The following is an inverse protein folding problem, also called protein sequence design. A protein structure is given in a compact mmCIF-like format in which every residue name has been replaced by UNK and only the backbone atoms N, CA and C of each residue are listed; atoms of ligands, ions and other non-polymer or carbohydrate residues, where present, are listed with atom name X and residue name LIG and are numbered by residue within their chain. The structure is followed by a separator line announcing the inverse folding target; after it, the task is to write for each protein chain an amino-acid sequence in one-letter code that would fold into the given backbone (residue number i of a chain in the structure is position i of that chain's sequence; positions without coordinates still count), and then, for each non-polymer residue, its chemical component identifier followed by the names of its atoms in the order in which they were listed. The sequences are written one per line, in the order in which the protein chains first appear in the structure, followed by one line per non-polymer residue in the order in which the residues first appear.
data_IF_400071962998
#
_entry.id   IF_400071962998
#
_cell.length_a   1.000
_cell.length_b   1.000
_cell.length_c   1.000
_cell.angle_alpha   90.00
_cell.angle_beta   90.00
_cell.angle_gamma   90.00
#
_symmetry.space_group_name_H-M   'P 1'
#
loop_
_entity.id
_entity.type
_entity.pdbx_description
1 polymer ?
#
# COMPACT_ATOMS: atom_id res chain seq x y z
N UNK A 1 -7.51 -18.73 36.05
CA UNK A 1 -7.54 -17.49 34.92
C UNK A 1 -6.02 -16.73 34.42
N UNK A 2 -5.53 -17.39 33.18
CA UNK A 2 -4.31 -17.05 33.35
C UNK A 2 -3.81 -15.71 32.72
N UNK A 3 -2.57 -15.12 33.06
CA UNK A 3 -1.99 -14.00 33.26
C UNK A 3 -1.44 -13.43 31.89
N UNK A 4 -1.78 -14.31 30.96
CA UNK A 4 -1.23 -14.61 29.53
C UNK A 4 -1.95 -15.10 28.34
N UNK A 5 -2.59 -14.76 27.24
CA UNK A 5 -2.36 -15.14 25.97
C UNK A 5 -1.43 -16.19 25.65
N UNK A 6 -1.94 -17.49 24.96
CA UNK A 6 -0.79 -18.11 24.43
C UNK A 6 -1.01 -18.28 22.53
N UNK A 7 -0.28 -17.52 21.70
CA UNK A 7 -0.87 -17.76 20.78
C UNK A 7 0.22 -18.09 19.79
N UNK A 8 -0.52 -19.05 18.89
CA UNK A 8 0.02 -19.87 18.06
C UNK A 8 -0.94 -19.48 16.33
N UNK A 9 0.04 -19.68 15.71
CA UNK A 9 -0.10 -19.60 14.01
C UNK A 9 1.03 -18.71 13.30
N UNK A 10 0.48 -17.86 12.23
CA UNK A 10 1.21 -17.30 11.09
C UNK A 10 0.77 -16.20 10.98
N UNK A 11 1.55 -14.99 10.42
CA UNK A 11 1.15 -13.92 9.49
C UNK A 11 1.91 -13.66 8.29
N UNK A 12 1.40 -13.44 7.00
CA UNK A 12 2.11 -13.46 5.99
C UNK A 12 1.63 -11.84 5.04
N UNK A 13 3.23 -11.66 4.57
CA UNK A 13 3.01 -10.32 3.44
C UNK A 13 3.04 -9.19 4.71
N UNK A 14 3.70 -9.59 6.00
CA UNK A 14 3.93 -8.55 7.18
C UNK A 14 5.05 -7.65 6.33
N UNK A 15 4.33 -6.33 6.34
CA UNK A 15 5.56 -5.03 5.42
C UNK A 15 6.39 -4.68 6.85
N UNK A 16 7.91 -5.14 6.37
CA UNK A 16 8.46 -4.33 7.46
C UNK A 16 9.19 -5.10 8.82
N UNK A 17 8.81 -6.61 8.97
CA UNK A 17 8.60 -6.68 10.19
C UNK A 17 10.11 -7.07 10.90
N UNK A 18 10.87 -7.46 10.00
CA UNK A 18 12.44 -7.71 10.13
C UNK A 18 12.89 -6.46 11.27
N UNK A 19 11.74 -5.42 10.72
CA UNK A 19 12.43 -3.87 11.79
C UNK A 19 11.68 -3.72 12.77
N UNK A 20 10.68 -4.50 12.97
CA UNK A 20 9.62 -3.98 13.94
C UNK A 20 10.15 -4.32 15.03
N UNK A 21 9.82 -3.31 16.10
CA UNK A 21 10.20 -3.92 17.52
C UNK A 21 8.76 -4.50 17.84
N UNK A 22 7.53 -4.50 17.79
CA UNK A 22 6.20 -4.45 18.17
C UNK A 22 5.65 -4.85 16.72
N UNK A 23 4.84 -5.97 16.74
CA UNK A 23 3.80 -6.55 15.99
C UNK A 23 2.21 -6.56 16.73
N UNK A 24 1.53 -5.21 16.03
CA UNK A 24 -0.18 -6.01 16.44
C UNK A 24 -0.63 -6.89 15.57
N UNK A 25 -1.58 -7.71 15.97
CA UNK A 25 -1.92 -9.21 15.55
C UNK A 25 -3.70 -8.92 15.94
N UNK A 26 -4.54 -9.29 14.51
CA UNK A 26 -5.71 -9.98 14.95
C UNK A 26 -5.47 -11.12 15.12
N UNK A 27 -5.97 -11.91 16.63
CA UNK A 27 -6.10 -13.79 16.74
C UNK A 27 -7.40 -13.56 17.04
N UNK A 28 -7.81 -14.88 16.93
CA UNK A 28 -8.77 -15.68 17.26
C UNK A 28 -8.81 -16.04 19.12
N UNK A 29 -9.80 -15.63 19.71
CA UNK A 29 -9.84 -15.93 21.28
C UNK A 29 -11.18 -16.36 21.40
N UNK A 30 -12.21 -16.33 20.83
CA UNK A 30 -13.12 -17.26 20.99
C UNK A 30 -14.16 -17.84 19.70
N UNK A 31 -15.17 -19.18 19.76
CA UNK A 31 -15.60 -18.75 18.42
C UNK A 31 -17.22 -18.20 18.94
N UNK A 32 -17.46 -17.43 18.00
CA UNK A 32 -18.56 -16.71 18.43
C UNK A 32 -19.68 -17.37 17.27
N UNK A 33 -20.95 -16.43 17.11
CA UNK A 33 -22.16 -17.25 15.86
C UNK A 33 -21.68 -16.06 14.89
N UNK A 34 -20.60 -15.42 14.71
CA UNK A 34 -20.11 -14.62 13.42
C UNK A 34 -18.44 -14.94 13.32
N UNK A 35 -17.97 -15.42 12.50
CA UNK A 35 -16.24 -15.58 12.11
C UNK A 35 -15.60 -14.22 13.12
N UNK A 36 -16.09 -12.80 12.72
CA UNK A 36 -15.31 -11.88 13.37
C UNK A 36 -16.02 -11.50 14.74
N UNK A 37 -16.98 -11.95 15.11
CA UNK A 37 -16.98 -11.80 16.92
C UNK A 37 -16.23 -12.48 18.02
N UNK A 38 -15.34 -13.41 17.71
CA UNK A 38 -13.87 -13.77 18.51
C UNK A 38 -12.72 -13.09 18.12
N UNK A 39 -12.38 -12.33 17.78
CA UNK A 39 -11.00 -11.38 17.07
C UNK A 39 -11.23 -10.73 18.00
N UNK A 40 -9.74 -10.65 18.81
CA UNK A 40 -9.03 -9.88 19.55
C UNK A 40 -8.00 -9.59 18.79
N UNK A 41 -7.36 -7.99 19.35
CA UNK A 41 -6.42 -7.32 19.05
C UNK A 41 -4.97 -7.25 19.67
N UNK A 42 -4.52 -7.67 19.87
CA UNK A 42 -3.13 -8.17 20.81
C UNK A 42 -2.15 -7.08 19.97
N UNK A 43 -1.12 -6.65 20.77
CA UNK A 43 0.37 -5.90 20.84
C UNK A 43 0.91 -7.37 21.11
N UNK A 44 1.97 -7.65 20.73
CA UNK A 44 2.93 -8.41 20.51
C UNK A 44 4.27 -7.95 20.32
N UNK A 45 5.29 -8.31 21.35
CA UNK A 45 6.82 -8.41 21.15
C UNK A 45 7.34 -8.80 20.27
N UNK A 46 8.46 -8.43 19.48
CA UNK A 46 8.99 -9.31 18.33
C UNK A 46 9.53 -10.06 18.73
N UNK A 47 10.58 -9.25 20.30
CA UNK A 47 11.57 -10.15 20.84
C UNK A 47 11.38 -11.22 21.57
N UNK A 48 9.76 -11.17 21.87
CA UNK A 48 9.33 -12.56 22.06
C UNK A 48 10.07 -14.28 22.06
N UNK A 49 10.00 -15.20 22.89
CA UNK A 49 10.30 -16.04 22.55
C UNK A 49 9.10 -17.12 21.92
N UNK A 50 9.52 -17.97 20.71
CA UNK A 50 8.72 -18.37 19.83
C UNK A 50 8.36 -17.63 18.62
N UNK A 51 8.27 -16.73 18.36
CA UNK A 51 8.57 -15.61 16.96
C UNK A 51 9.73 -15.84 15.95
N UNK A 52 9.10 -16.13 15.09
CA UNK A 52 10.11 -16.57 13.88
C UNK A 52 10.11 -15.80 12.54
N UNK A 53 11.27 -14.87 12.44
CA UNK A 53 10.32 -13.99 11.30
C UNK A 53 10.92 -14.77 9.34
N UNK A 54 10.32 -14.76 8.93
CA UNK A 54 11.44 -15.31 7.54
C UNK A 54 10.92 -14.31 6.31
N UNK A 55 12.36 -13.97 5.55
CA UNK A 55 12.27 -12.81 4.67
C UNK A 55 11.39 -13.15 3.08
N UNK A 56 10.51 -12.65 2.29
CA UNK A 56 9.90 -12.82 1.16
C UNK A 56 10.49 -11.64 0.47
N UNK A 57 11.12 -12.67 -0.60
CA UNK A 57 12.11 -11.91 -2.13
C UNK A 57 10.43 -11.13 -3.18
N UNK A 58 10.04 -10.03 -2.89
CA UNK A 58 9.16 -9.82 -3.84
C UNK A 58 9.79 -9.29 -5.23
N UNK A 59 8.35 -9.45 -6.20
CA UNK A 59 9.00 -9.64 -7.70
C UNK A 59 10.29 -8.50 -8.50
N UNK A 60 10.29 -7.39 -7.55
CA UNK A 60 11.08 -6.25 -7.51
C UNK A 60 12.64 -6.59 -7.20
N UNK A 61 12.76 -7.94 -6.48
CA UNK A 61 13.91 -8.29 -5.92
C UNK A 61 14.05 -8.14 -4.44
N UNK A 62 13.50 -7.31 -3.92
CA UNK A 62 13.70 -6.42 -2.78
C UNK A 62 12.88 -7.32 -1.52
N UNK A 63 13.55 -7.07 -0.29
CA UNK A 63 13.22 -7.72 1.36
C UNK A 63 12.25 -6.58 1.80
N UNK A 64 10.61 -6.43 1.44
CA UNK A 64 9.84 -5.42 2.45
C UNK A 64 9.01 -6.06 2.98
N UNK A 65 8.80 -7.75 2.59
CA UNK A 65 7.36 -8.36 3.24
C UNK A 65 8.13 -9.48 3.78
N UNK A 66 7.50 -10.00 5.31
CA UNK A 66 7.77 -10.79 5.73
C UNK A 66 6.14 -12.02 5.75
N UNK A 67 6.93 -13.32 6.26
CA UNK A 67 6.13 -14.37 6.93
C UNK A 67 6.73 -13.98 8.47
N UNK A 68 5.76 -14.40 9.42
CA UNK A 68 5.71 -14.20 10.73
C UNK A 68 5.23 -15.79 11.39
N UNK A 69 5.96 -16.73 12.00
CA UNK A 69 5.06 -17.61 12.92
C UNK A 69 4.95 -17.22 14.23
N UNK A 70 4.14 -17.82 14.70
CA UNK A 70 4.15 -17.53 16.54
C UNK A 70 4.20 -18.78 16.87
N UNK A 71 5.04 -19.68 17.46
CA UNK A 71 4.77 -21.04 18.13
C UNK A 71 5.50 -21.05 19.98
N UNK A 72 4.06 -20.93 20.37
CA UNK A 72 3.67 -20.97 21.74
C UNK A 72 3.96 -19.23 22.43
N UNK A 73 3.66 -18.10 21.65
CA UNK A 73 4.20 -16.72 22.34
C UNK A 73 3.60 -16.59 23.31
N UNK A 74 3.89 -16.47 24.26
CA UNK A 74 2.79 -15.96 25.49
C UNK A 74 3.29 -14.59 25.79
N UNK A 75 2.21 -13.94 25.55
CA UNK A 75 1.71 -12.60 25.61
C UNK A 75 0.70 -12.14 26.50
N UNK A 76 0.95 -11.21 27.72
CA UNK A 76 0.42 -10.73 28.74
C UNK A 76 -0.81 -10.18 28.68
N UNK A 77 -1.74 -10.07 29.13
CA UNK A 77 -3.22 -9.83 29.06
C UNK A 77 -3.40 -8.22 29.16
N UNK A 78 -2.48 -7.55 29.53
CA UNK A 78 -2.24 -6.46 29.50
C UNK A 78 -1.90 -5.55 27.93
N UNK A 79 -1.45 -6.18 27.30
CA UNK A 79 -1.21 -5.92 25.29
C UNK A 79 -2.31 -6.51 24.81
N UNK A 80 -3.78 -6.59 25.38
CA UNK A 80 -4.76 -6.64 25.07
C UNK A 80 -5.09 -5.14 24.12
N UNK A 81 -5.79 -4.73 23.06
CA UNK A 81 -5.78 -3.22 23.04
C UNK A 81 -7.67 -3.38 23.12
N UNK A 82 -7.77 -2.83 23.54
CA UNK A 82 -9.43 -2.42 24.39
C UNK A 82 -10.33 -3.68 24.83
N UNK A 83 -11.36 -4.21 24.51
CA UNK A 83 -11.80 -5.01 24.91
C UNK A 83 -12.15 -6.41 24.02
N UNK A 84 -11.39 -7.93 24.99
CA UNK A 84 -11.73 -9.22 24.24
C UNK A 84 -12.63 -9.13 22.90
N UNK A 85 -12.80 -10.02 22.18
CA UNK A 85 -13.73 -10.42 20.86
C UNK A 85 -13.81 -8.90 20.31
N UNK A 86 -13.24 -7.49 20.90
CA UNK A 86 -13.61 -6.92 19.77
C UNK A 86 -12.40 -6.30 18.77
N UNK A 87 -11.52 -7.12 18.64
CA UNK A 87 -10.61 -6.67 17.83
C UNK A 87 -10.75 -6.17 16.24
N UNK A 88 -12.05 -6.82 15.64
CA UNK A 88 -12.39 -6.85 14.35
C UNK A 88 -13.12 -5.11 14.27
N UNK A 89 -13.98 -4.98 15.16
CA UNK A 89 -14.63 -3.68 15.54
C UNK A 89 -13.20 -2.36 15.65
N UNK A 90 -11.81 -2.43 16.32
CA UNK A 90 -11.13 -1.80 16.21
C UNK A 90 -9.81 -1.82 14.93
N UNK A 91 -10.04 -2.68 14.71
CA UNK A 91 -9.47 -2.80 12.97
C UNK A 91 -9.92 -2.37 12.03
N UNK A 92 -11.27 -2.44 11.77
CA UNK A 92 -12.26 -1.38 11.36
C UNK A 92 -11.61 -0.12 11.04
N UNK A 93 -11.86 0.70 12.75
CA UNK A 93 -11.82 1.72 12.45
C UNK A 93 -10.34 2.28 12.09
N UNK A 94 -9.07 1.46 12.42
CA UNK A 94 -7.59 1.14 11.92
C UNK A 94 -7.84 1.53 10.24
N UNK A 95 -8.32 0.75 9.56
CA UNK A 95 -8.88 0.45 8.07
C UNK A 95 -9.35 2.11 7.57
N UNK A 96 -10.00 2.08 8.06
CA UNK A 96 -11.16 3.46 7.51
C UNK A 96 -9.62 4.91 7.49
N UNK A 97 -9.07 4.78 9.07
CA UNK A 97 -7.96 5.79 9.02
C UNK A 97 -6.68 5.62 7.65
N UNK A 98 -6.15 4.54 7.85
CA UNK A 98 -5.03 4.08 6.96
C UNK A 98 -5.91 4.69 5.34
N UNK A 99 -7.27 4.34 4.80
CA UNK A 99 -6.90 4.81 3.49
C UNK A 99 -7.43 5.88 2.93
N UNK A 100 -7.12 6.92 3.87
CA UNK A 100 -7.16 8.35 4.00
C UNK A 100 -5.66 8.57 3.32
N UNK A 101 -4.91 8.21 3.53
CA UNK A 101 -3.36 8.45 3.36
C UNK A 101 -3.26 7.66 1.89
N UNK A 102 -4.06 7.38 1.88
CA UNK A 102 -3.51 6.01 0.50
C UNK A 102 -4.12 6.06 -0.75
N UNK A 103 -4.04 7.73 -1.60
CA UNK A 103 -4.26 8.43 -2.16
C UNK A 103 -3.52 8.96 -2.76
N UNK A 104 -2.38 9.02 -1.99
CA UNK A 104 -0.92 9.31 -2.47
C UNK A 104 -0.73 10.59 -3.63
N UNK A 105 -1.34 11.36 -3.54
CA UNK A 105 -1.39 12.97 -4.24
C UNK A 105 -0.21 13.15 -4.47
N UNK A 106 0.56 13.54 -3.09
CA UNK A 106 1.89 14.29 -3.08
C UNK A 106 2.84 13.51 -4.17
N UNK A 107 2.99 11.75 -3.59
CA UNK A 107 3.80 11.30 -3.69
C UNK A 107 3.54 11.14 -5.76
N UNK A 108 2.60 10.70 -6.27
CA UNK A 108 2.20 11.41 -7.77
C UNK A 108 2.39 12.24 -8.54
N UNK A 109 2.49 13.81 -7.90
CA UNK A 109 3.06 14.69 -8.08
C UNK A 109 3.75 15.14 -8.39
N UNK A 110 4.62 14.33 -7.66
CA UNK A 110 6.36 14.53 -7.46
C UNK A 110 6.75 13.84 -9.08
N UNK A 111 6.20 12.20 -8.92
CA UNK A 111 6.13 11.39 -10.32
C UNK A 111 6.37 11.42 -11.37
N UNK A 112 4.50 12.64 -11.22
CA UNK A 112 4.42 13.26 -12.67
C UNK A 112 5.44 14.24 -13.13
N UNK A 113 6.05 14.86 -12.26
CA UNK A 113 6.79 15.95 -11.97
C UNK A 113 8.39 15.18 -13.14
N UNK A 114 8.94 14.03 -12.03
CA UNK A 114 10.31 13.51 -12.55
C UNK A 114 9.69 13.15 -14.29
N UNK A 115 8.86 12.40 -14.35
CA UNK A 115 8.03 11.88 -15.60
C UNK A 115 8.28 13.00 -16.81
N UNK A 116 7.81 14.18 -16.02
CA UNK A 116 7.69 15.50 -17.60
C UNK A 116 9.59 15.26 -17.92
N UNK A 117 9.92 15.76 -16.60
CA UNK A 117 11.73 16.40 -17.11
C UNK A 117 12.22 14.86 -17.36
N UNK A 118 12.10 13.68 -17.02
CA UNK A 118 12.93 12.95 -17.80
C UNK A 118 12.64 12.44 -19.08
N UNK A 119 11.24 12.46 -19.58
CA UNK A 119 10.72 12.86 -20.81
C UNK A 119 11.16 14.15 -22.28
N UNK A 120 11.64 15.07 -21.57
CA UNK A 120 12.00 16.24 -22.11
C UNK A 120 13.88 15.90 -22.21
N UNK A 121 14.31 15.28 -21.84
CA UNK A 121 15.34 14.90 -21.68
C UNK A 121 15.71 13.52 -22.54
N UNK A 122 14.60 12.70 -22.70
CA UNK A 122 14.78 11.12 -23.42
C UNK A 122 14.63 11.48 -24.92
N UNK A 123 15.53 11.52 -25.38
CA UNK A 123 16.26 11.65 -27.22
C UNK A 123 15.94 10.12 -28.09
N UNK A 124 14.80 10.03 -29.10
CA UNK A 124 14.78 9.12 -29.54
C UNK A 124 14.93 9.50 -31.30
N UNK A 125 15.11 8.94 -31.89
CA UNK A 125 14.76 9.03 -33.59
C UNK A 125 14.89 10.90 -34.10
N UNK A 126 15.69 11.43 -33.01
CA UNK A 126 15.91 13.15 -33.47
C UNK A 126 14.79 13.72 -33.08
N UNK A 127 14.28 13.62 -32.07
CA UNK A 127 13.14 13.90 -31.00
C UNK A 127 13.35 13.68 -29.76
N UNK A 128 12.58 14.68 -28.56
CA UNK A 128 12.25 13.91 -27.16
C UNK A 128 10.98 13.32 -27.44
N UNK A 129 11.23 12.38 -26.12
CA UNK A 129 9.93 11.85 -25.76
C UNK A 129 8.60 12.72 -25.53
N UNK A 130 8.77 13.78 -24.92
CA UNK A 130 7.84 14.75 -24.58
C UNK A 130 7.08 15.46 -25.63
N UNK A 131 7.83 15.12 -27.04
CA UNK A 131 6.86 15.91 -28.36
C UNK A 131 6.42 14.81 -28.79
N UNK A 132 6.19 14.09 -28.41
CA UNK A 132 5.46 12.87 -29.40
C UNK A 132 3.89 12.25 -28.86
N UNK A 133 3.01 13.04 -29.67
CA UNK A 133 1.68 13.09 -29.60
C UNK A 133 0.67 11.99 -28.47
N UNK A 134 1.51 10.71 -28.73
CA UNK A 134 0.13 9.95 -28.28
C UNK A 134 1.50 9.86 -26.71
N UNK A 135 2.56 9.82 -25.98
CA UNK A 135 2.95 10.32 -24.89
C UNK A 135 2.58 11.75 -24.23
N UNK A 136 2.16 12.56 -25.10
CA UNK A 136 1.92 13.94 -24.27
C UNK A 136 0.12 13.76 -24.02
N UNK A 137 -0.71 13.17 -24.96
CA UNK A 137 -1.98 12.92 -24.61
C UNK A 137 -2.05 11.52 -22.95
N UNK A 138 -1.05 10.46 -23.37
CA UNK A 138 -1.54 9.45 -21.74
C UNK A 138 -0.80 10.64 -20.83
N UNK A 139 -0.33 11.48 -21.06
CA UNK A 139 0.62 11.96 -19.62
C UNK A 139 -0.60 13.24 -19.12
N UNK A 140 -1.41 13.77 -20.19
CA UNK A 140 -2.47 14.53 -19.64
C UNK A 140 -3.71 13.94 -19.57
N UNK A 141 -4.07 12.83 -19.78
CA UNK A 141 -4.55 12.00 -19.40
C UNK A 141 -4.63 11.53 -17.67
N UNK A 142 -3.59 11.15 -17.14
CA UNK A 142 -2.62 11.25 -15.95
C UNK A 142 -3.19 12.37 -15.42
N UNK A 143 -2.47 13.06 -15.57
CA UNK A 143 -2.53 14.45 -15.11
C UNK A 143 -3.84 14.82 -14.85
N UNK A 144 -4.52 15.14 -15.16
CA UNK A 144 -6.71 15.42 -15.44
C UNK A 144 -6.83 14.32 -14.42
N UNK A 145 -6.75 13.03 -14.69
CA UNK A 145 -7.31 12.53 -13.56
C UNK A 145 -6.07 12.63 -12.06
N UNK A 146 -5.39 13.02 -11.53
CA UNK A 146 -4.46 13.32 -10.98
C UNK A 146 -4.88 14.57 -10.14
N UNK A 147 -5.65 15.32 -10.63
CA UNK A 147 -5.65 16.88 -10.79
C UNK A 147 -7.56 16.65 -9.89
N UNK A 148 -7.97 16.12 -10.32
CA UNK A 148 -9.44 15.71 -10.03
C UNK A 148 -9.29 14.58 -8.46
N UNK A 149 -8.56 13.37 -8.88
CA UNK A 149 -7.80 13.08 -7.29
C UNK A 149 -7.70 13.81 -6.21
N UNK A 150 -6.87 14.93 -6.32
CA UNK A 150 -6.56 16.16 -5.57
C UNK A 150 -7.46 16.94 -4.66
N UNK A 151 -8.64 17.27 -6.13
CA UNK A 151 -9.82 17.92 -5.52
C UNK A 151 -10.27 17.18 -4.78
N UNK A 152 -10.74 15.76 -4.91
CA UNK A 152 -11.66 15.00 -4.16
C UNK A 152 -11.14 14.94 -3.02
N UNK A 153 -9.87 13.96 -2.42
CA UNK A 153 -8.73 14.25 -1.70
C UNK A 153 -8.64 15.26 -0.63
N UNK A 154 -8.63 16.72 -0.87
CA UNK A 154 -9.21 17.63 -0.41
C UNK A 154 -10.66 17.98 0.23
N UNK A 155 -11.16 17.58 -0.55
CA UNK A 155 -13.02 17.56 -0.32
C UNK A 155 -13.23 16.81 0.98
N UNK A 156 -12.60 15.48 0.58
CA UNK A 156 -12.48 14.27 1.69
C UNK A 156 -12.29 14.99 3.11
N UNK A 157 -10.81 15.74 3.22
CA UNK A 157 -10.05 15.73 4.14
C UNK A 157 -10.88 17.23 5.00
N UNK A 158 -11.52 17.70 3.99
CA UNK A 158 -11.98 18.61 4.62
C UNK A 158 -13.74 18.58 5.71
N UNK A 159 -13.89 17.07 5.12
CA UNK A 159 -15.26 17.26 5.93
C UNK A 159 -14.62 16.23 6.69
N UNK A 160 -13.66 15.17 7.01
CA UNK A 160 -13.45 14.51 8.53
C UNK A 160 -12.97 15.60 8.86
N UNK A 161 -12.17 16.77 9.13
CA UNK A 161 -12.54 17.58 10.08
C UNK A 161 -12.96 18.48 10.35
N UNK A 162 -14.40 18.02 9.66
CA UNK A 162 -15.91 18.75 10.40
C UNK A 162 -16.57 17.66 10.81
N UNK A 163 -16.51 16.41 10.70
CA UNK A 163 -17.33 15.47 11.06
C UNK A 163 -16.40 14.21 11.93
N UNK A 164 -15.10 14.01 12.21
CA UNK A 164 -14.09 13.76 12.79
C UNK A 164 -14.20 12.62 12.51
N UNK A 165 -14.67 11.68 11.31
CA UNK A 165 -14.23 10.41 10.50
C UNK A 165 -14.10 10.44 8.97
N UNK A 166 -13.77 9.47 8.34
CA UNK A 166 -13.54 9.53 7.02
C UNK A 166 -14.93 8.33 6.34
N UNK A 167 -15.56 9.31 5.31
CA UNK A 167 -16.40 8.15 4.84
C UNK A 167 -16.29 7.37 3.36
N UNK A 168 -17.33 6.86 3.12
CA UNK A 168 -17.21 5.94 2.20
C UNK A 168 -16.40 6.31 1.00
N UNK A 169 -15.90 7.79 0.47
CA UNK A 169 -14.87 8.23 -0.30
C UNK A 169 -13.46 8.12 -0.42
N UNK A 170 -13.36 7.50 0.90
CA UNK A 170 -12.26 6.62 1.28
C UNK A 170 -11.58 6.10 0.44
N UNK A 171 -12.38 5.12 0.14
CA UNK A 171 -12.45 3.94 -0.83
C UNK A 171 -12.22 4.30 -2.34
N UNK A 172 -13.37 5.66 -2.58
CA UNK A 172 -12.70 6.20 -4.35
C UNK A 172 -11.55 6.78 -4.44
N UNK A 173 -11.21 7.20 -3.26
CA UNK A 173 -9.67 7.74 -3.16
C UNK A 173 -8.37 6.78 -3.72
N UNK A 174 -8.66 5.58 -2.54
CA UNK A 174 -7.89 4.16 -3.05
C UNK A 174 -7.65 3.48 -3.97
N UNK A 175 -8.81 3.63 -4.55
CA UNK A 175 -8.67 3.25 -6.06
C UNK A 175 -8.28 4.11 -7.24
N UNK A 176 -8.43 5.00 -7.21
CA UNK A 176 -8.22 6.22 -8.09
C UNK A 176 -6.80 6.55 -8.04
N UNK A 177 -6.15 6.65 -6.52
CA UNK A 177 -4.69 6.85 -6.37
C UNK A 177 -3.83 5.73 -6.31
N UNK A 178 -4.61 4.62 -6.38
CA UNK A 178 -3.31 2.99 -6.84
C UNK A 178 -3.30 3.26 -8.43
N UNK A 179 -4.64 3.14 -9.51
CA UNK A 179 -4.86 3.56 -10.26
C UNK A 179 -3.80 4.39 -11.19
N UNK A 180 -3.99 5.89 -10.77
CA UNK A 180 -2.39 6.59 -11.27
C UNK A 180 -1.63 6.46 -10.66
N UNK A 181 -0.94 5.95 -9.32
CA UNK A 181 0.54 5.35 -9.62
C UNK A 181 0.79 4.43 -10.28
N UNK A 182 0.10 3.09 -10.76
CA UNK A 182 -0.11 2.59 -11.79
C UNK A 182 0.32 2.91 -13.02
N UNK A 183 -0.55 4.20 -13.81
CA UNK A 183 -0.27 4.39 -14.97
C UNK A 183 1.26 5.52 -15.03
N UNK A 184 1.60 6.05 -14.10
CA UNK A 184 2.87 6.88 -13.65
C UNK A 184 3.76 5.74 -14.23
N UNK A 185 3.71 4.81 -13.18
CA UNK A 185 5.40 3.46 -13.04
C UNK A 185 5.13 3.09 -14.75
N UNK A 186 4.19 2.99 -15.36
CA UNK A 186 3.91 2.63 -17.08
C UNK A 186 4.68 3.07 -17.57
N UNK A 187 4.00 4.77 -17.84
CA UNK A 187 5.04 6.31 -18.17
C UNK A 187 6.09 6.15 -17.96
N UNK A 188 6.64 5.96 -16.74
CA UNK A 188 8.33 5.57 -16.32
C UNK A 188 9.02 4.95 -16.97
N UNK A 189 8.48 3.12 -16.93
CA UNK A 189 8.80 2.38 -17.73
C UNK A 189 9.15 3.18 -19.26
N UNK A 190 8.49 3.70 -20.03
CA UNK A 190 8.56 4.05 -21.13
C UNK A 190 9.14 5.06 -21.68
N UNK A 191 9.21 5.74 -20.67
CA UNK A 191 10.69 7.24 -20.52
C UNK A 191 11.77 6.01 -20.46
N UNK A 192 12.13 4.93 -19.81
CA UNK A 192 13.06 4.21 -20.13
C UNK A 192 13.61 3.19 -20.93
N UNK A 193 12.61 3.15 -21.90
CA UNK A 193 12.78 2.96 -23.19
C UNK A 193 13.41 1.54 -23.44
N UNK A 194 14.55 1.10 -23.78
CA UNK A 194 15.37 0.46 -23.84
C UNK A 194 15.85 -0.24 -22.73
N UNK A 195 16.19 0.73 -21.80
CA UNK A 195 16.64 0.28 -20.23
C UNK A 195 15.75 0.23 -19.38
N UNK A 196 14.01 -0.63 -19.84
CA UNK A 196 13.31 -0.84 -19.08
C UNK A 196 13.42 -2.56 -18.26
N UNK A 197 14.20 -3.01 -18.86
CA UNK A 197 14.37 -3.90 -18.68
C UNK A 197 15.76 -4.54 -17.55
N UNK A 198 16.62 -3.00 -17.26
CA UNK A 198 17.94 -3.18 -16.83
C UNK A 198 17.94 -3.52 -15.30
N UNK A 199 18.63 -4.44 -14.70
CA UNK A 199 19.09 -4.82 -13.63
C UNK A 199 20.11 -4.45 -12.92
N UNK A 200 20.60 -2.56 -12.28
CA UNK A 200 21.41 -2.48 -11.66
C UNK A 200 22.02 -3.42 -10.59
N UNK A 201 23.17 -3.50 -10.83
CA UNK A 201 23.94 -4.63 -10.26
C UNK A 201 24.51 -3.83 -9.19
N UNK A 202 25.36 -2.77 -8.98
CA UNK A 202 25.91 -2.07 -8.39
C UNK A 202 25.61 -0.18 -8.48
N UNK A 203 26.12 0.59 -7.47
CA UNK A 203 25.85 1.74 -7.17
C UNK A 203 26.70 2.83 -8.69
N UNK A 204 27.47 2.18 -8.95
CA UNK A 204 28.19 2.63 -9.78
C UNK A 204 27.83 1.95 -11.19
N UNK A 205 27.15 2.95 -11.83
CA UNK A 205 27.11 3.03 -13.31
C UNK A 205 25.60 3.85 -14.11
N UNK A 206 26.24 4.60 -15.40
CA UNK A 206 25.51 5.11 -16.14
C UNK A 206 24.23 5.89 -15.71
N UNK A 207 23.77 7.12 -15.52
CA UNK A 207 22.61 7.67 -15.12
C UNK A 207 21.09 6.74 -15.98
N UNK A 208 21.14 6.58 -16.90
CA UNK A 208 20.19 5.87 -18.07
C UNK A 208 20.10 3.98 -17.60
N UNK A 209 20.79 3.23 -17.00
CA UNK A 209 20.38 2.18 -16.49
C UNK A 209 20.32 2.28 -15.09
N UNK A 210 20.38 3.27 -14.07
CA UNK A 210 19.80 3.61 -13.04
C UNK A 210 18.36 3.96 -13.29
N UNK A 211 17.90 4.67 -14.51
CA UNK A 211 16.66 5.36 -14.01
C UNK A 211 15.97 3.43 -14.92
N UNK A 212 16.39 3.12 -15.57
CA UNK A 212 15.69 1.95 -15.91
C UNK A 212 15.39 0.89 -14.79
N UNK A 213 16.16 0.57 -14.28
CA UNK A 213 16.17 -0.28 -12.87
C UNK A 213 15.25 0.21 -11.99
N UNK A 214 15.27 1.84 -11.56
CA UNK A 214 14.24 2.24 -10.60
C UNK A 214 12.95 2.20 -11.27
N UNK A 215 13.01 2.55 -12.76
CA UNK A 215 11.47 2.37 -13.26
C UNK A 215 10.70 1.00 -13.73
N UNK A 216 11.98 -0.08 -13.52
CA UNK A 216 11.38 -1.37 -13.39
C UNK A 216 11.20 -1.63 -11.91
N UNK A 217 12.08 -1.39 -11.15
CA UNK A 217 11.48 -1.51 -9.65
C UNK A 217 10.44 -1.49 -9.16
N UNK A 218 9.80 -0.02 -9.16
CA UNK A 218 8.69 0.78 -9.33
C UNK A 218 7.25 0.13 -10.12
N UNK A 219 8.25 -0.49 -11.53
CA UNK A 219 6.79 -0.89 -12.13
C UNK A 219 6.25 -2.30 -11.42
N UNK A 220 7.18 -3.08 -10.94
CA UNK A 220 7.36 -4.62 -10.47
C UNK A 220 6.33 -4.41 -9.11
N UNK A 221 7.36 -3.73 -8.27
CA UNK A 221 6.89 -3.44 -7.19
C UNK A 221 5.02 -3.12 -6.70
N UNK A 222 5.02 -1.52 -7.76
CA UNK A 222 4.01 -1.17 -7.52
C UNK A 222 2.52 -1.25 -8.29
N UNK A 223 2.48 -3.19 -8.81
CA UNK A 223 1.34 -3.72 -9.39
C UNK A 223 0.61 -4.57 -8.07
N UNK A 224 1.29 -4.33 -6.83
CA UNK A 224 0.65 -4.89 -5.48
C UNK A 224 0.01 -3.62 -4.65
N UNK A 225 0.05 -2.58 -5.37
CA UNK A 225 -0.98 -1.29 -4.82
C UNK A 225 -2.42 -1.29 -4.80
N UNK A 226 -2.74 -2.09 -5.98
CA UNK A 226 -4.30 -2.31 -6.07
C UNK A 226 -5.06 -3.48 -5.46
N UNK A 227 -3.90 -4.26 -4.67
CA UNK A 227 -4.71 -5.59 -4.05
C UNK A 227 -3.99 -5.07 -2.61
N UNK A 228 -2.64 -4.72 -1.96
CA UNK A 228 -2.88 -4.20 -0.27
C UNK A 228 -3.77 -3.23 0.13
N UNK A 229 -4.32 -3.38 1.67
CA UNK A 229 -4.69 -2.24 1.61
C UNK A 229 -6.50 -2.43 1.46
N UNK A 230 -6.99 -3.67 1.14
CA UNK A 230 -7.84 -3.61 0.79
C UNK A 230 -7.84 -3.54 -1.09
N UNK A 231 -7.97 -4.63 -1.81
CA UNK A 231 -8.37 -4.76 -3.43
C UNK A 231 -9.43 -3.86 -3.76
N UNK A 232 -8.99 -3.46 -5.33
CA UNK A 232 -9.91 -2.15 -5.75
C UNK A 232 -11.38 -3.06 -5.94
N UNK A 233 -11.63 -4.67 -6.10
CA UNK A 233 -13.02 -5.05 -6.32
C UNK A 233 -13.38 -5.08 -4.62
N UNK A 234 -12.45 -5.38 -3.40
CA UNK A 234 -12.94 -4.79 -2.38
C UNK A 234 -13.25 -3.30 -1.92
N UNK A 235 -12.72 -2.44 -2.59
CA UNK A 235 -13.27 -1.18 -2.39
C UNK A 235 -14.65 -1.13 -3.04
N UNK A 236 -14.96 -1.36 -4.14
CA UNK A 236 -15.85 -1.39 -4.90
C UNK A 236 -17.15 -1.81 -4.39
N UNK A 237 -16.94 -3.35 -3.62
CA UNK A 237 -17.72 -3.73 -2.75
C UNK A 237 -18.47 -2.60 -1.64
N UNK A 238 -17.58 -2.17 -0.97
CA UNK A 238 -17.82 -1.30 -0.03
C UNK A 238 -18.25 -0.12 -0.96
N UNK A 239 -18.28 0.81 -1.76
CA UNK A 239 -18.72 1.94 -2.00
C UNK A 239 -20.08 0.95 -2.48
N UNK A 240 -20.52 0.56 -3.10
CA UNK A 240 -21.76 0.06 -3.81
C UNK A 240 -22.56 -0.19 -2.52
N UNK A 241 -22.28 -1.27 -1.14
CA UNK A 241 -22.63 -1.10 0.01
C UNK A 241 -23.22 0.30 0.67
N UNK A 242 -22.22 1.17 0.64
CA UNK A 242 -22.40 2.10 1.56
C UNK A 242 -22.96 3.47 0.48
N UNK A 243 -22.77 3.69 -0.50
CA UNK A 243 -23.92 4.44 -1.67
C UNK A 243 -24.80 4.05 -2.11
N UNK A 244 -24.76 2.52 -2.55
CA UNK A 244 -26.02 2.19 -3.41
C UNK A 244 -27.22 1.01 -2.50
N UNK A 245 -26.68 1.08 -1.28
CA UNK A 245 -27.24 -0.08 -0.53
C UNK A 245 -27.60 -1.41 -0.63
N UNK A 246 -26.18 -2.36 -1.65
CA UNK A 246 -26.52 -3.13 -2.60
C UNK A 246 -25.84 -4.15 -1.57
#
# INVERSE_FOLDING_TARGET
AGANYLVNGRKIWTSLAQYADWIFCLVRTSKGARKQEGISFLLIDMSSPGITVKPIITIDGRHSLNEVLFENVSVPVENLIGEQDKGWTYAKALLAHERTNMAEVADSKRMLTELKDKASKSMGGGRCLADDQVFQKQVSDVELDLMALEYTELRALASIAEKGMPGPESSLLKIKGTEISQQLHELHLKVAAHHGGAVALTEERYDEIQVGSDARNRYLYGRAATIYGGSNEVQRNVIAKAVLGL
#
